data_IF_462404746208
#
_entry.id   IF_462404746208
#
_cell.length_a   1.000
_cell.length_b   1.000
_cell.length_c   1.000
_cell.angle_alpha   90.00
_cell.angle_beta   90.00
_cell.angle_gamma   90.00
#
_symmetry.space_group_name_H-M   'P 1'
#
loop_
_entity.id
_entity.type
_entity.pdbx_description
1 polymer ?
#
# COMPACT_ATOMS: atom_id res chain seq x y z
N UNK A 1 -2.06 5.87 13.84
CA UNK A 1 -2.99 5.16 13.31
C UNK A 1 -3.71 6.02 12.39
N UNK A 2 -4.06 7.04 11.91
CA UNK A 2 -4.18 8.04 11.66
C UNK A 2 -3.03 8.06 10.28
N UNK A 3 -1.26 8.28 10.50
CA UNK A 3 0.06 8.79 9.82
C UNK A 3 -0.28 7.13 8.99
N UNK A 4 -0.72 5.90 9.74
CA UNK A 4 -0.70 4.86 9.09
C UNK A 4 -2.10 4.66 7.88
N UNK A 5 -2.97 5.06 7.98
CA UNK A 5 -4.23 5.18 7.01
C UNK A 5 -3.55 6.53 6.08
N UNK A 6 -3.03 7.19 6.35
CA UNK A 6 -3.13 8.03 5.43
C UNK A 6 -1.62 7.58 4.18
N UNK A 7 -0.50 6.71 5.14
CA UNK A 7 0.43 6.71 4.11
C UNK A 7 -0.10 4.73 3.42
N UNK A 8 -0.96 4.29 3.45
CA UNK A 8 -1.57 3.16 3.45
C UNK A 8 -2.60 4.03 1.61
N UNK A 9 -3.03 5.04 1.92
CA UNK A 9 -3.96 5.67 0.66
C UNK A 9 -2.84 5.77 -0.51
N UNK A 10 -1.62 6.97 0.08
CA UNK A 10 -0.70 6.79 -0.66
C UNK A 10 -0.34 6.17 -1.41
N UNK A 11 0.47 5.02 -0.73
CA UNK A 11 0.95 3.65 -1.49
C UNK A 11 -0.49 3.26 -2.23
N UNK A 12 -1.60 3.45 -2.11
CA UNK A 12 -2.81 2.74 -2.54
C UNK A 12 -2.90 3.51 -4.44
N UNK A 13 -2.39 4.74 -4.27
CA UNK A 13 -2.80 5.79 -5.26
C UNK A 13 -1.52 5.33 -5.88
N UNK A 14 -0.24 5.28 -5.38
CA UNK A 14 0.82 4.84 -6.27
C UNK A 14 0.56 3.20 -7.42
N UNK A 15 -0.05 2.33 -6.37
CA UNK A 15 -0.11 0.87 -6.63
C UNK A 15 -1.08 1.31 -7.92
N UNK A 16 -1.96 1.77 -7.57
CA UNK A 16 -3.11 1.83 -8.72
C UNK A 16 -2.91 2.41 -9.77
N UNK A 17 -2.05 3.57 -9.90
CA UNK A 17 -1.51 4.28 -11.25
C UNK A 17 -0.50 3.42 -11.93
N UNK A 18 0.61 2.68 -10.92
CA UNK A 18 1.30 2.06 -12.10
C UNK A 18 1.03 0.14 -12.32
N UNK A 19 -0.12 0.13 -11.37
CA UNK A 19 -0.84 -1.00 -12.42
C UNK A 19 -1.28 -1.11 -13.12
N UNK A 20 -2.23 -0.01 -12.97
CA UNK A 20 -2.75 -0.08 -14.53
C UNK A 20 -2.19 0.33 -15.79
N UNK A 21 -1.18 1.18 -15.54
CA UNK A 21 -0.05 1.40 -16.61
C UNK A 21 0.74 -0.01 -17.24
N UNK A 22 0.82 -1.26 -16.24
CA UNK A 22 1.35 -2.46 -16.27
C UNK A 22 0.15 -3.10 -16.90
N UNK A 23 -1.15 -3.07 -17.20
CA UNK A 23 -2.52 -3.74 -17.31
C UNK A 23 -2.63 -3.70 -18.42
N UNK A 24 -2.87 -1.90 -19.05
CA UNK A 24 -3.11 -1.59 -20.37
C UNK A 24 -1.91 -1.36 -21.51
N UNK A 25 -0.60 -0.54 -20.89
CA UNK A 25 0.32 -0.62 -22.02
C UNK A 25 1.46 -1.73 -21.62
N UNK A 26 1.45 -2.72 -20.87
CA UNK A 26 2.75 -3.56 -20.66
C UNK A 26 3.98 -3.20 -20.12
N UNK A 27 3.82 -2.22 -19.45
CA UNK A 27 4.68 -1.24 -18.70
C UNK A 27 5.66 -2.37 -17.89
N UNK A 28 7.00 -2.93 -17.91
CA UNK A 28 7.27 -3.53 -17.09
C UNK A 28 7.82 -3.01 -15.72
N UNK A 29 8.29 -1.71 -16.14
CA UNK A 29 9.11 -1.03 -15.36
C UNK A 29 7.72 -0.64 -14.01
N UNK A 30 6.26 -0.08 -14.70
CA UNK A 30 5.35 0.04 -13.78
C UNK A 30 5.31 -1.03 -12.98
N UNK A 31 5.02 -2.17 -13.81
CA UNK A 31 5.12 -3.87 -12.94
C UNK A 31 5.62 -3.49 -11.37
N UNK A 32 6.88 -3.20 -11.68
CA UNK A 32 8.06 -3.66 -10.68
C UNK A 32 7.85 -2.52 -9.89
N UNK A 33 7.11 -0.94 -10.14
CA UNK A 33 7.25 -0.24 -9.12
C UNK A 33 5.46 -0.50 -8.23
N UNK A 34 4.88 -0.96 -8.81
CA UNK A 34 3.61 -1.98 -8.35
C UNK A 34 3.54 -2.97 -7.46
N UNK A 35 4.03 -3.83 -7.73
CA UNK A 35 4.91 -4.92 -6.68
C UNK A 35 5.46 -4.28 -5.22
N UNK A 36 6.26 -3.40 -5.29
CA UNK A 36 7.10 -2.53 -4.28
C UNK A 36 5.99 -2.15 -3.72
N UNK A 37 5.01 -1.02 -4.17
CA UNK A 37 4.08 -0.62 -3.78
C UNK A 37 3.08 -1.72 -2.94
N UNK A 38 2.78 -3.05 -3.40
CA UNK A 38 1.67 -3.62 -2.61
C UNK A 38 2.49 -4.44 -1.59
N UNK A 39 4.03 -4.90 -1.37
CA UNK A 39 4.35 -5.38 -0.52
C UNK A 39 4.25 -4.14 0.65
N UNK A 40 4.45 -2.61 0.23
CA UNK A 40 4.79 -1.60 1.63
C UNK A 40 3.21 -1.57 2.01
N UNK A 41 2.10 -1.60 1.24
CA UNK A 41 0.96 -1.53 1.89
C UNK A 41 0.62 -2.73 2.79
N UNK A 42 1.47 -4.03 2.38
CA UNK A 42 0.92 -5.10 2.98
C UNK A 42 1.91 -4.88 4.39
N UNK A 43 2.52 -4.34 4.79
CA UNK A 43 3.66 -4.40 5.84
C UNK A 43 2.37 -2.71 6.72
N UNK A 44 2.32 -1.52 5.91
CA UNK A 44 1.63 -0.64 6.60
C UNK A 44 -0.24 -1.31 7.35
N UNK A 45 -0.60 -2.19 6.54
CA UNK A 45 -1.81 -2.27 6.69
C UNK A 45 -1.49 -3.93 8.55
N UNK A 46 -0.55 -4.27 8.43
CA UNK A 46 -0.05 -4.92 9.47
C UNK A 46 0.42 -4.23 10.40
N UNK A 47 1.03 -3.25 10.51
CA UNK A 47 1.70 -2.35 11.46
C UNK A 47 -0.42 -2.00 11.85
N UNK A 48 -0.93 -1.25 11.18
CA UNK A 48 -2.07 -0.71 11.56
C UNK A 48 -3.09 -1.84 12.57
N UNK A 49 -3.30 -3.07 12.24
CA UNK A 49 -3.50 -3.98 12.65
C UNK A 49 -3.50 -4.11 14.19
N UNK A 50 -1.83 -4.46 13.85
CA UNK A 50 -1.19 -4.07 15.79
C UNK A 50 -1.79 -3.04 16.48
N UNK A 51 -1.09 -1.79 15.94
CA UNK A 51 -1.78 -0.41 16.25
C UNK A 51 -2.99 -0.79 17.27
N UNK A 52 -3.88 -0.98 16.20
CA UNK A 52 -5.31 -1.62 16.40
C UNK A 52 -6.04 -2.14 17.74
N UNK A 53 -5.15 -3.14 17.17
CA UNK A 53 -5.48 -4.15 18.56
C UNK A 53 -4.96 -3.96 19.99
N UNK A 54 -3.84 -2.97 20.04
CA UNK A 54 -3.46 -2.22 21.30
C UNK A 54 -4.11 -1.31 21.98
N UNK A 55 -4.43 -0.10 20.77
CA UNK A 55 -5.49 0.37 21.46
C UNK A 55 -7.05 0.09 21.85
N UNK A 56 -7.03 -0.99 21.34
CA UNK A 56 -8.41 -1.61 21.83
C UNK A 56 -8.36 -2.42 23.03
N UNK A 57 -7.03 -2.37 23.50
CA UNK A 57 -6.68 -3.03 25.64
C UNK A 57 -6.74 -1.81 26.19
N UNK A 58 -6.48 -0.64 25.92
CA UNK A 58 -7.16 0.49 27.11
C UNK A 58 -8.48 1.07 26.78
#
# INVERSE_FOLDING_TARGET
MKELVEKVAALYADFSKDANAQIENGNKAAGTRARKASLEIEKAMKEFRKASLEASKN
#
